data_IF_461768919842
#
_entry.id   IF_461768919842
#
_cell.length_a   1.000
_cell.length_b   1.000
_cell.length_c   1.000
_cell.angle_alpha   90.00
_cell.angle_beta   90.00
_cell.angle_gamma   90.00
#
_symmetry.space_group_name_H-M   'P 1'
#
loop_
_entity.id
_entity.type
_entity.pdbx_description
1 polymer ?
#
# COMPACT_ATOMS: atom_id res chain seq x y z
N UNK A 1 5.38 20.08 -10.70
CA UNK A 1 4.06 20.46 -10.39
C UNK A 1 4.03 19.80 -8.79
N UNK A 2 2.88 20.43 -7.92
CA UNK A 2 2.34 20.02 -6.29
C UNK A 2 2.11 19.43 -6.06
N UNK A 3 2.06 18.41 -4.56
CA UNK A 3 1.15 17.46 -4.49
C UNK A 3 -0.75 18.03 -4.65
N UNK A 4 -0.59 19.23 -4.67
CA UNK A 4 -2.33 19.44 -4.49
C UNK A 4 -2.54 19.52 -5.88
N UNK A 5 -2.06 19.96 -7.18
CA UNK A 5 -2.04 19.65 -8.37
C UNK A 5 -2.28 18.14 -8.54
N UNK A 6 -1.32 17.54 -8.53
CA UNK A 6 -1.13 16.39 -8.63
C UNK A 6 -1.98 15.25 -8.02
N UNK A 7 -2.79 15.79 -6.84
CA UNK A 7 -4.04 14.99 -6.07
C UNK A 7 -5.20 15.19 -7.48
N UNK A 8 -5.19 16.34 -7.81
CA UNK A 8 -6.76 16.52 -8.36
C UNK A 8 -6.45 15.77 -9.65
N UNK A 9 -5.65 15.83 -10.04
CA UNK A 9 -4.72 15.13 -11.64
C UNK A 9 -5.34 13.89 -11.43
N UNK A 10 -4.76 12.87 -10.38
CA UNK A 10 -4.88 11.61 -10.86
C UNK A 10 -6.17 10.68 -10.02
N UNK A 11 -6.72 11.74 -8.80
CA UNK A 11 -7.87 11.79 -8.53
C UNK A 11 -8.92 11.65 -9.67
N UNK A 12 -8.68 12.13 -10.34
CA UNK A 12 -9.48 12.57 -11.91
C UNK A 12 -9.47 11.35 -13.13
N UNK A 13 -8.38 11.25 -12.95
CA UNK A 13 -7.36 9.59 -13.86
C UNK A 13 -8.02 8.28 -13.21
N UNK A 14 -8.33 8.25 -11.77
CA UNK A 14 -8.73 7.14 -11.25
C UNK A 14 -10.02 6.92 -11.61
N UNK A 15 -10.98 8.10 -11.21
CA UNK A 15 -12.08 8.09 -11.32
C UNK A 15 -12.24 8.49 -13.41
N UNK A 16 -11.73 8.27 -13.95
CA UNK A 16 -12.06 7.41 -15.62
C UNK A 16 -11.72 6.11 -15.73
N UNK A 17 -11.13 5.84 -15.15
CA UNK A 17 -11.22 4.26 -15.52
C UNK A 17 -12.37 3.25 -15.15
N UNK A 18 -12.06 2.72 -16.02
CA UNK A 18 -13.31 1.41 -15.72
C UNK A 18 -12.91 0.11 -14.42
N UNK A 19 -14.11 -0.20 -14.31
CA UNK A 19 -14.13 -1.25 -13.04
C UNK A 19 -12.80 -2.41 -14.21
N UNK A 20 -13.28 -2.76 -15.02
CA UNK A 20 -11.99 -3.90 -16.19
C UNK A 20 -10.95 -3.42 -15.85
N UNK A 21 -10.50 -1.98 -16.68
CA UNK A 21 -9.24 -1.54 -16.65
C UNK A 21 -8.32 -1.50 -15.25
N UNK A 22 -8.82 -1.15 -14.55
CA UNK A 22 -8.60 -1.48 -12.97
C UNK A 22 -7.87 -2.66 -12.84
N UNK A 23 -9.04 -3.82 -12.70
CA UNK A 23 -8.46 -4.94 -12.60
C UNK A 23 -7.71 -5.86 -13.71
N UNK A 24 -7.57 -5.38 -14.72
CA UNK A 24 -6.59 -6.25 -15.75
C UNK A 24 -5.04 -5.18 -14.89
N UNK A 25 -5.11 -4.18 -15.00
CA UNK A 25 -3.30 -3.20 -14.53
C UNK A 25 -3.32 -4.30 -12.53
N UNK A 26 -4.89 -4.19 -11.94
CA UNK A 26 -3.87 -4.87 -10.54
C UNK A 26 -3.18 -6.04 -10.56
N UNK A 27 -4.03 -6.64 -12.09
CA UNK A 27 -3.32 -8.17 -12.56
C UNK A 27 -1.96 -8.15 -12.39
N UNK A 28 -1.61 -7.48 -13.34
CA UNK A 28 -0.32 -7.35 -13.79
C UNK A 28 0.48 -6.28 -12.86
N UNK A 29 0.03 -5.93 -11.54
CA UNK A 29 0.97 -5.30 -10.33
C UNK A 29 1.09 -6.82 -9.32
N UNK A 30 -0.01 -7.54 -9.24
CA UNK A 30 0.35 -8.60 -8.62
C UNK A 30 1.01 -9.78 -9.15
N UNK A 31 1.09 -9.46 -10.59
CA UNK A 31 2.18 -10.59 -11.27
C UNK A 31 3.86 -9.74 -10.97
N UNK A 32 3.55 -8.84 -10.75
CA UNK A 32 5.12 -8.25 -10.47
C UNK A 32 5.43 -8.31 -9.08
N UNK A 33 4.37 -7.95 -8.33
CA UNK A 33 4.52 -8.44 -7.24
C UNK A 33 4.98 -9.84 -6.74
N UNK A 34 4.89 -10.70 -7.58
CA UNK A 34 5.02 -11.90 -7.12
C UNK A 34 6.49 -12.22 -8.18
N UNK A 35 7.28 -11.73 -8.93
CA UNK A 35 8.27 -11.63 -9.63
C UNK A 35 9.24 -11.20 -8.98
N UNK A 36 9.26 -9.98 -8.55
CA UNK A 36 9.66 -9.47 -7.15
C UNK A 36 10.31 -9.69 -5.69
N UNK A 37 8.82 -10.33 -5.26
CA UNK A 37 8.84 -11.26 -4.14
C UNK A 37 9.97 -12.28 -4.51
N UNK A 38 9.74 -13.22 -5.05
CA UNK A 38 10.07 -14.22 -5.76
C UNK A 38 11.98 -13.78 -6.16
N UNK A 39 12.22 -13.21 -6.12
CA UNK A 39 13.69 -12.30 -6.94
C UNK A 39 14.55 -11.82 -5.88
N UNK A 40 13.90 -11.39 -4.58
CA UNK A 40 13.78 -11.28 -3.47
C UNK A 40 14.55 -11.71 -2.25
N UNK A 41 15.86 -12.03 -1.44
CA UNK A 41 16.21 -13.11 -0.43
C UNK A 41 15.25 -12.09 0.58
N UNK A 42 14.63 -10.72 0.95
CA UNK A 42 13.79 -10.32 1.83
C UNK A 42 12.24 -10.88 2.12
N UNK A 43 12.19 -11.36 1.37
CA UNK A 43 10.58 -11.92 1.47
C UNK A 43 10.49 -13.46 1.58
N UNK A 44 10.92 -14.19 2.73
CA UNK A 44 11.16 -15.71 2.42
C UNK A 44 12.01 -16.39 3.12
N UNK A 45 12.33 -16.66 4.41
CA UNK A 45 13.68 -17.16 4.98
C UNK A 45 12.89 -17.99 6.21
N UNK A 46 13.67 -18.25 7.05
CA UNK A 46 13.45 -19.13 8.25
C UNK A 46 12.13 -18.59 9.14
N UNK A 47 12.31 -17.17 9.35
CA UNK A 47 11.97 -16.02 9.87
C UNK A 47 10.54 -15.84 9.68
N UNK A 48 9.50 -15.13 10.80
CA UNK A 48 8.27 -15.05 10.04
C UNK A 48 8.47 -13.16 9.90
N UNK A 49 7.93 -13.16 8.51
CA UNK A 49 7.49 -12.22 7.68
C UNK A 49 6.39 -11.32 7.96
N UNK A 50 6.15 -10.19 8.14
CA UNK A 50 4.92 -9.05 8.73
C UNK A 50 5.03 -8.15 7.36
N UNK A 51 3.82 -8.51 6.64
CA UNK A 51 3.81 -7.69 5.43
C UNK A 51 2.41 -7.17 5.05
N UNK A 52 2.62 -5.73 5.64
CA UNK A 52 1.61 -4.65 5.88
C UNK A 52 1.21 -4.36 4.48
N UNK A 53 -0.51 -4.72 4.41
CA UNK A 53 -1.52 -4.41 3.15
C UNK A 53 -2.31 -3.45 2.60
N UNK A 54 -2.92 -2.55 2.57
CA UNK A 54 -4.04 -1.51 2.37
C UNK A 54 -4.80 -2.79 1.54
N UNK A 55 -6.41 -2.33 2.65
CA UNK A 55 -7.25 -2.71 1.98
C UNK A 55 -8.00 -1.37 0.96
N UNK A 56 -8.42 -2.14 -0.66
CA UNK A 56 -8.45 -0.85 -1.46
C UNK A 56 -9.98 -0.61 -1.30
N UNK A 57 -10.10 0.88 -1.66
CA UNK A 57 -11.27 1.94 -1.24
C UNK A 57 -12.11 1.82 -3.08
N UNK A 58 -12.75 0.56 -3.33
CA UNK A 58 -13.42 0.24 -4.43
C UNK A 58 -13.60 1.28 -4.97
N UNK A 59 -14.64 2.23 -4.14
CA UNK A 59 -15.07 3.63 -5.02
C UNK A 59 -14.31 4.88 -5.67
N UNK A 60 -12.77 4.60 -5.06
CA UNK A 60 -11.43 5.41 -5.65
C UNK A 60 -10.81 4.42 -6.65
N UNK A 61 -10.99 3.75 -7.65
CA UNK A 61 -10.66 2.58 -8.24
C UNK A 61 -9.03 2.78 -7.64
N UNK A 62 -9.16 2.44 -6.45
CA UNK A 62 -7.78 1.82 -5.99
C UNK A 62 -6.97 0.60 -6.76
N UNK A 63 -5.75 0.10 -6.82
CA UNK A 63 -4.96 -1.26 -6.78
C UNK A 63 -6.04 -2.04 -5.90
N UNK A 64 -6.34 -2.63 -6.41
CA UNK A 64 -6.82 -4.34 -5.81
C UNK A 64 -5.69 -4.73 -5.79
N UNK A 65 -5.24 -5.02 -3.85
CA UNK A 65 -4.28 -5.53 -3.30
C UNK A 65 -5.04 -6.96 -3.09
N UNK A 66 -6.37 -7.31 -3.21
CA UNK A 66 -7.04 -8.85 -2.77
C UNK A 66 -6.14 -10.12 -3.55
N UNK A 67 -5.81 -9.90 -4.55
CA UNK A 67 -5.11 -11.18 -5.32
C UNK A 67 -3.56 -11.09 -4.54
N UNK A 68 -2.84 -9.99 -3.93
CA UNK A 68 -1.69 -10.07 -3.68
C UNK A 68 -1.87 -10.45 -2.01
N UNK A 69 -2.96 -10.51 -1.41
CA UNK A 69 -3.47 -11.13 -0.06
C UNK A 69 -3.94 -11.76 0.10
N UNK A 70 -4.65 -12.84 -1.00
CA UNK A 70 -4.66 -14.38 -0.83
C UNK A 70 -3.27 -15.22 -1.55
N UNK A 71 -2.63 -14.40 -2.14
CA UNK A 71 -0.79 -15.50 -2.66
C UNK A 71 -0.56 -15.37 -1.36
N UNK A 72 -0.69 -14.11 -0.55
CA UNK A 72 0.60 -14.26 0.67
C UNK A 72 -0.21 -15.32 1.90
N UNK A 73 -1.28 -15.15 1.59
CA UNK A 73 -2.01 -16.84 2.27
C UNK A 73 -1.56 -18.05 2.36
N UNK A 74 -1.60 -17.97 0.75
CA UNK A 74 -0.91 -19.02 0.11
C UNK A 74 0.24 -19.86 0.09
N UNK A 75 1.00 -18.46 -0.10
CA UNK A 75 2.36 -18.85 -0.04
C UNK A 75 2.97 -19.36 1.10
N UNK A 76 3.16 -18.85 1.86
CA UNK A 76 4.31 -19.44 3.72
C UNK A 76 3.15 -18.97 4.52
N UNK A 77 3.22 -20.16 5.20
CA UNK A 77 2.54 -20.31 6.63
C UNK A 77 3.47 -18.82 8.00
N UNK A 78 5.17 -18.57 7.68
CA UNK A 78 5.89 -17.80 8.07
C UNK A 78 5.32 -16.24 7.90
N UNK A 79 4.23 -15.99 6.65
CA UNK A 79 4.09 -14.66 6.49
C UNK A 79 2.56 -14.42 7.39
N UNK A 80 2.92 -13.26 8.25
CA UNK A 80 1.70 -12.79 8.64
C UNK A 80 1.58 -11.20 7.93
N UNK A 81 -0.06 -11.29 7.36
CA UNK A 81 -0.33 -10.35 6.31
C UNK A 81 -0.98 -9.40 7.62
N UNK A 82 -0.74 -8.19 7.34
CA UNK A 82 -1.42 -7.10 8.33
C UNK A 82 -1.96 -6.37 7.80
N UNK A 83 -2.86 -5.23 7.49
CA UNK A 83 -3.80 -4.56 7.10
C UNK A 83 -4.05 -3.18 8.90
N UNK A 84 -4.73 -2.02 8.07
CA UNK A 84 -5.01 -0.64 9.04
C UNK A 84 -6.50 -1.05 9.56
N UNK A 85 -6.42 -0.44 10.21
CA UNK A 85 -7.80 0.28 10.60
C UNK A 85 -7.66 2.02 10.83
N UNK A 86 -7.74 2.76 10.69
CA UNK A 86 -8.13 4.26 10.58
C UNK A 86 -8.59 5.25 11.78
N UNK A 87 -7.81 5.63 12.52
CA UNK A 87 -8.62 6.67 13.53
C UNK A 87 -8.46 8.09 13.07
N UNK A 88 -9.79 8.50 12.65
CA UNK A 88 -9.00 9.85 12.04
C UNK A 88 -9.01 11.21 12.92
N UNK A 89 -9.70 11.04 14.35
CA UNK A 89 -9.34 12.02 15.47
C UNK A 89 -7.86 12.25 15.68
N UNK A 90 -7.63 10.96 15.11
CA UNK A 90 -5.80 11.20 16.07
C UNK A 90 -4.87 11.56 14.38
N UNK A 91 -5.85 11.27 13.17
CA UNK A 91 -4.87 10.96 11.73
C UNK A 91 -4.01 9.86 11.74
N UNK A 92 -4.28 8.39 12.72
CA UNK A 92 -3.24 7.41 12.53
C UNK A 92 -3.74 6.21 12.36
N UNK A 93 -2.67 5.26 11.52
CA UNK A 93 -3.20 3.92 11.58
C UNK A 93 -3.64 2.92 12.70
N UNK A 94 -4.16 1.91 12.97
CA UNK A 94 -3.84 1.08 13.95
C UNK A 94 -3.68 -0.15 13.23
N UNK A 95 -2.29 -1.19 13.50
CA UNK A 95 -2.62 -2.18 12.22
C UNK A 95 -2.67 -3.73 13.14
N UNK A 96 -3.22 -4.22 12.15
CA UNK A 96 -3.56 -5.94 13.12
C UNK A 96 -3.36 -7.13 12.09
N UNK A 97 -3.42 -7.83 12.38
CA UNK A 97 -3.93 -9.14 11.79
C UNK A 97 -4.59 -9.57 10.90
N UNK A 98 -4.60 -9.89 9.78
CA UNK A 98 -5.33 -9.86 8.67
C UNK A 98 -5.49 -11.14 8.09
N UNK A 99 -6.40 -12.24 8.53
CA UNK A 99 -6.82 -13.48 8.12
C UNK A 99 -7.83 -13.81 7.15
N UNK A 100 -8.03 -15.48 6.63
CA UNK A 100 -9.06 -15.90 5.49
C UNK A 100 -10.52 -15.35 6.32
N UNK A 101 -10.29 -15.61 8.27
CA UNK A 101 -11.74 -15.44 9.03
C UNK A 101 -12.12 -13.68 9.40
N UNK A 102 -10.93 -13.15 8.59
CA UNK A 102 -11.33 -11.57 9.21
C UNK A 102 -12.70 -10.97 8.79
N UNK A 103 -13.61 -10.71 9.49
CA UNK A 103 -14.56 -9.86 9.01
C UNK A 103 -14.26 -7.96 8.75
N UNK A 104 -14.63 -8.22 7.92
CA UNK A 104 -14.49 -6.51 7.27
C UNK A 104 -15.89 -5.74 7.03
N UNK A 105 -15.91 -4.49 7.68
CA UNK A 105 -16.88 -3.36 7.91
C UNK A 105 -16.50 -2.68 6.85
N UNK A 106 -17.48 -1.56 6.32
CA UNK A 106 -17.22 -0.33 5.61
C UNK A 106 -17.43 0.66 7.04
N UNK A 107 -16.20 1.79 7.40
CA UNK A 107 -16.13 2.44 8.26
C UNK A 107 -16.60 3.91 7.25
N UNK A 108 -17.58 5.01 8.01
CA UNK A 108 -18.11 5.79 7.76
C UNK A 108 -17.38 6.68 6.01
N UNK A 109 -16.66 6.19 6.19
CA UNK A 109 -15.32 6.87 4.60
C UNK A 109 -15.38 5.99 4.19
N UNK A 110 -16.15 4.72 4.12
CA UNK A 110 -16.09 3.99 2.54
C UNK A 110 -14.85 2.98 2.77
N UNK A 111 -14.21 3.13 4.01
CA UNK A 111 -12.63 2.56 4.03
C UNK A 111 -13.32 0.85 4.62
N UNK A 112 -13.03 0.02 3.84
CA UNK A 112 -13.03 -1.76 4.44
C UNK A 112 -11.92 -1.49 5.74
N UNK A 113 -12.23 -1.75 6.75
CA UNK A 113 -12.14 -2.41 7.88
C UNK A 113 -12.02 -3.66 8.29
N UNK A 114 -10.82 -4.26 9.38
CA UNK A 114 -11.25 -5.62 10.27
C UNK A 114 -12.19 -5.18 11.31
N UNK A 115 -12.87 -6.00 12.04
CA UNK A 115 -13.54 -5.63 13.53
C UNK A 115 -12.49 -5.19 14.43
N UNK A 116 -12.40 -4.41 15.21
CA UNK A 116 -11.35 -3.31 16.36
C UNK A 116 -11.54 -4.62 17.59
N UNK A 117 -12.31 -5.26 17.96
CA UNK A 117 -12.57 -5.80 18.90
C UNK A 117 -12.23 -7.72 18.61
N UNK A 118 -11.84 -7.76 17.43
CA UNK A 118 -11.67 -9.36 17.57
C UNK A 118 -10.80 -9.31 16.80
N UNK A 119 -9.74 -8.09 16.05
CA UNK A 119 -8.58 -7.98 15.43
C UNK A 119 -7.53 -8.27 16.64
N UNK A 120 -6.22 -8.85 15.65
CA UNK A 120 -4.98 -9.11 16.40
C UNK A 120 -4.41 -7.69 16.47
N UNK A 121 -3.33 -7.17 17.14
CA UNK A 121 -3.04 -5.90 17.30
C UNK A 121 -1.01 -6.23 16.79
N UNK A 122 -0.78 -5.55 15.70
CA UNK A 122 0.27 -5.59 15.82
C UNK A 122 1.27 -4.23 15.11
N UNK A 123 2.47 -4.61 16.07
CA UNK A 123 3.31 -2.86 16.32
C UNK A 123 3.85 -2.71 14.87
N UNK A 124 4.01 -1.26 14.23
CA UNK A 124 4.69 -0.63 12.95
C UNK A 124 6.10 -1.53 12.99
N UNK A 125 6.47 -1.49 14.32
CA UNK A 125 7.93 -1.66 14.34
C UNK A 125 8.53 -3.34 14.33
N UNK A 126 7.30 -4.18 13.96
CA UNK A 126 7.66 -5.55 13.70
C UNK A 126 7.38 -5.74 12.10
N UNK A 127 6.88 -4.79 11.01
CA UNK A 127 6.51 -5.06 9.74
C UNK A 127 7.66 -4.52 9.44
N UNK A 128 8.08 -5.72 8.08
CA UNK A 128 9.15 -6.04 7.16
C UNK A 128 8.98 -5.27 6.06
N UNK A 129 7.55 -5.21 5.71
CA UNK A 129 7.35 -4.52 4.24
C UNK A 129 5.82 -3.72 4.22
N UNK A 130 5.77 -2.68 3.92
CA UNK A 130 4.44 -2.05 3.91
C UNK A 130 4.33 -1.60 2.26
N UNK A 131 3.31 -2.04 2.04
CA UNK A 131 2.74 -2.01 0.40
C UNK A 131 1.78 -0.97 0.74
N UNK A 132 2.30 0.38 0.11
CA UNK A 132 2.15 1.83 0.28
C UNK A 132 0.99 2.05 -0.94
N UNK A 133 -0.59 2.40 -0.64
CA UNK A 133 -1.38 3.07 -1.35
C UNK A 133 -0.51 4.48 -1.78
N UNK A 134 -1.19 5.03 -2.86
CA UNK A 134 -0.68 6.14 -3.64
C UNK A 134 -1.44 6.54 -5.07
N UNK A 135 -1.80 7.90 -5.45
CA UNK A 135 -2.63 8.29 -6.48
C UNK A 135 -1.24 8.15 -7.82
N UNK A 136 -0.13 8.70 -7.25
CA UNK A 136 1.02 9.05 -8.59
C UNK A 136 2.62 9.24 -7.31
N UNK A 137 3.37 8.97 -8.06
CA UNK A 137 4.88 9.20 -7.67
C UNK A 137 5.77 9.88 -8.29
N UNK A 138 7.02 9.93 -8.65
CA UNK A 138 7.94 10.42 -9.11
C UNK A 138 9.04 9.32 -9.29
N UNK A 139 10.36 9.99 -10.31
CA UNK A 139 11.58 9.17 -10.50
C UNK A 139 12.54 9.23 -9.11
N UNK A 140 12.13 9.39 -8.06
CA UNK A 140 13.13 10.04 -6.89
C UNK A 140 12.28 9.09 -5.85
N UNK A 141 10.94 8.50 -6.10
CA UNK A 141 10.24 7.66 -5.09
C UNK A 141 9.47 8.58 -3.87
N UNK A 142 9.63 9.69 -4.46
CA UNK A 142 8.29 10.14 -3.69
C UNK A 142 6.64 10.20 -3.84
N UNK A 143 5.97 9.94 -3.49
CA UNK A 143 4.76 10.17 -3.55
C UNK A 143 3.42 10.58 -3.20
N UNK A 144 2.50 11.29 -4.08
CA UNK A 144 1.28 12.12 -3.23
C UNK A 144 -0.04 10.94 -3.08
N UNK A 145 -0.46 10.58 -1.88
CA UNK A 145 -1.29 9.87 -1.34
C UNK A 145 -2.36 11.20 -1.24
N UNK A 146 -3.41 10.50 -0.62
CA UNK A 146 -5.17 11.31 -0.13
C UNK A 146 -4.86 13.04 0.43
N UNK A 147 -3.72 13.22 0.88
CA UNK A 147 -2.91 14.57 1.96
C UNK A 147 -3.33 14.59 3.19
N UNK A 148 -3.96 13.26 4.24
CA UNK A 148 -4.17 13.14 5.45
C UNK A 148 -2.54 12.73 6.64
N UNK A 149 -1.55 12.45 5.30
CA UNK A 149 -0.03 12.21 5.97
C UNK A 149 -0.25 10.75 7.19
N UNK A 150 -1.16 9.95 6.45
CA UNK A 150 -1.46 8.43 7.57
C UNK A 150 -0.43 7.92 7.31
N UNK A 151 0.09 7.49 6.19
CA UNK A 151 1.26 6.78 6.01
C UNK A 151 3.06 7.23 6.20
N UNK A 152 2.69 8.57 5.96
CA UNK A 152 3.81 9.63 6.58
C UNK A 152 4.49 8.96 7.87
N UNK A 153 3.26 8.91 8.75
CA UNK A 153 3.31 8.93 10.36
C UNK A 153 3.61 7.22 10.42
N UNK A 154 2.73 6.68 9.65
CA UNK A 154 2.78 5.08 10.10
C UNK A 154 4.49 4.79 9.47
N UNK A 155 4.82 4.97 8.57
CA UNK A 155 6.54 4.78 7.33
C UNK A 155 7.34 5.02 8.56
N UNK A 156 7.10 6.17 9.81
CA UNK A 156 7.58 6.69 10.31
C UNK A 156 7.75 6.07 11.80
N UNK A 157 7.29 5.06 12.48
CA UNK A 157 7.14 4.40 13.25
C UNK A 157 8.18 3.10 13.12
N UNK A 158 7.65 2.47 11.47
CA UNK A 158 8.92 1.39 11.22
C UNK A 158 10.16 1.44 11.07
N UNK A 159 10.64 0.05 11.13
CA UNK A 159 12.12 0.38 11.67
C UNK A 159 12.82 0.69 10.10
N UNK A 160 14.22 1.32 10.37
CA UNK A 160 14.63 1.99 9.56
C UNK A 160 14.96 1.13 7.80
N UNK A 161 15.19 -0.52 7.94
CA UNK A 161 14.98 -1.28 7.07
C UNK A 161 13.83 -1.83 6.84
N UNK A 162 12.67 -1.78 6.67
CA UNK A 162 10.81 -1.83 6.64
C UNK A 162 11.29 -1.48 4.94
N UNK A 163 10.69 -2.24 4.01
CA UNK A 163 11.12 -2.27 2.86
C UNK A 163 9.37 -1.37 2.51
N UNK A 164 9.26 -0.35 1.26
CA UNK A 164 8.19 0.49 1.56
C UNK A 164 7.76 0.30 -0.12
N UNK A 165 7.03 -0.22 -0.49
CA UNK A 165 6.35 -0.91 -2.04
C UNK A 165 5.50 -0.18 -2.07
N UNK A 166 5.17 1.07 -3.26
CA UNK A 166 4.03 1.48 -3.95
C UNK A 166 3.68 0.75 -4.81
N UNK A 167 2.18 0.63 -4.76
CA UNK A 167 1.70 0.41 -6.42
C UNK A 167 0.73 1.45 -6.91
N UNK A 168 1.32 1.60 -8.07
CA UNK A 168 0.83 2.61 -8.97
C UNK A 168 -0.04 2.06 -10.28
N UNK A 169 -1.15 2.73 -10.89
CA UNK A 169 -1.96 2.44 -11.64
C UNK A 169 -0.85 3.29 -12.82
N UNK A 170 -0.58 4.08 -12.61
CA UNK A 170 0.25 5.48 -13.57
C UNK A 170 1.90 5.07 -13.72
N UNK A 171 2.68 5.51 -14.67
CA UNK A 171 3.86 5.77 -14.83
C UNK A 171 4.34 6.90 -14.33
N UNK A 172 5.30 7.33 -13.73
CA UNK A 172 6.26 8.21 -12.51
C UNK A 172 5.68 9.70 -13.47
N UNK A 173 5.59 10.33 -12.72
CA UNK A 173 5.77 11.89 -13.28
C UNK A 173 7.52 12.17 -12.92
N UNK A 174 8.19 13.05 -13.77
CA UNK A 174 9.45 13.69 -13.43
C UNK A 174 9.76 13.90 -11.94
N UNK A 175 9.01 14.80 -11.62
CA UNK A 175 9.14 15.33 -10.24
C UNK A 175 8.40 15.74 -9.57
N UNK A 176 8.27 15.59 -8.23
CA UNK A 176 7.07 16.29 -6.99
C UNK A 176 7.97 17.67 -6.97
N UNK A 177 7.05 18.60 -6.76
CA UNK A 177 8.32 20.06 -6.38
C UNK A 177 8.23 20.39 -4.86
N UNK A 178 6.88 20.03 -4.29
CA UNK A 178 6.76 20.35 -2.58
C UNK A 178 7.10 19.46 -1.56
N UNK A 179 7.85 18.52 -2.08
CA UNK A 179 8.51 17.09 -1.22
C UNK A 179 8.95 18.39 0.46
N UNK A 180 8.51 17.53 1.42
CA UNK A 180 8.99 17.75 2.58
C UNK A 180 9.90 17.02 3.58
N UNK A 181 10.57 17.37 4.44
CA UNK A 181 10.97 16.36 5.34
C UNK A 181 10.78 14.80 5.63
N UNK A 182 8.91 15.37 5.97
CA UNK A 182 8.47 14.17 6.94
C UNK A 182 7.80 12.92 5.77
N UNK A 183 8.33 13.39 4.45
CA UNK A 183 7.55 12.59 3.48
C UNK A 183 8.41 11.46 2.96
N UNK A 184 7.92 10.38 3.42
CA UNK A 184 8.74 9.33 3.40
C UNK A 184 8.90 8.64 2.10
N UNK A 185 9.90 8.45 1.25
CA UNK A 185 10.22 8.02 -0.58
C UNK A 185 9.83 6.74 0.12
N UNK A 186 9.62 5.80 -1.20
CA UNK A 186 9.49 4.52 -1.68
C UNK A 186 10.57 3.67 -1.69
N UNK A 187 11.02 2.68 -1.72
CA UNK A 187 12.23 1.70 -2.06
C UNK A 187 12.38 1.02 -3.49
N UNK A 188 10.72 0.43 -3.74
CA UNK A 188 10.39 -0.02 -5.07
C UNK A 188 8.61 0.81 -5.25
N UNK A 189 8.55 0.94 -6.66
CA UNK A 189 7.10 1.10 -7.17
C UNK A 189 6.61 0.28 -8.39
N UNK A 190 5.77 -0.56 -7.91
CA UNK A 190 5.44 -1.16 -9.27
C UNK A 190 4.15 -0.48 -9.68
N UNK A 191 3.76 -0.54 -11.15
CA UNK A 191 3.14 -0.14 -11.90
C UNK A 191 2.68 -2.07 -12.75
N UNK A 192 1.80 -1.12 -13.68
CA UNK A 192 1.13 -2.41 -14.66
C UNK A 192 2.10 -2.44 -15.73
N UNK A 193 3.42 -2.01 -15.88
CA UNK A 193 3.94 -1.97 -17.15
C UNK A 193 5.49 -2.62 -16.44
N UNK A 194 6.13 -1.21 -15.53
CA UNK A 194 7.28 -1.16 -14.92
C UNK A 194 7.65 -2.08 -13.11
N UNK A 195 9.10 -2.37 -13.33
CA UNK A 195 9.60 -2.18 -11.68
C UNK A 195 10.49 -1.53 -11.27
N UNK A 196 10.04 -0.47 -10.56
CA UNK A 196 10.87 0.65 -10.32
C UNK A 196 11.57 0.64 -8.94
N UNK A 197 13.05 0.50 -8.76
CA UNK A 197 13.41 0.74 -7.58
C UNK A 197 14.51 2.24 -7.51
N UNK A 198 14.33 2.86 -6.26
CA UNK A 198 14.58 4.14 -6.08
C UNK A 198 16.34 4.03 -5.18
#
# INVERSE_FOLDING_TARGET
MTKAELRTIYKARRQNLSAKAVAEASNRICGRWQAYTNSSDRIGGPVSVHIHVFLPIQSRNEVDTWPIIQQLWQTDSAITVVTSITNVGTGTLTHVALTPASELTLNPYGIPEPNPATSRPVSAAVVDVVVVPLLVFDRQGHRVGYGNGFYDRFLAECRPDCLKVGLSLFAPVERIDDVTKTDISLDVCLTPDQTILF
#
